data_IF_447080494012
#
_entry.id   IF_447080494012
#
_cell.length_a   1.000
_cell.length_b   1.000
_cell.length_c   1.000
_cell.angle_alpha   90.00
_cell.angle_beta   90.00
_cell.angle_gamma   90.00
#
_symmetry.space_group_name_H-M   'P 1'
#
loop_
_entity.id
_entity.type
_entity.pdbx_description
1 polymer ?
#
# COMPACT_ATOMS: atom_id res chain seq x y z
N UNK A 1 9.07 -1.81 -3.24
CA UNK A 1 9.65 -0.48 -4.23
C UNK A 1 8.44 -1.02 -5.69
N UNK A 2 8.00 -2.09 -6.38
CA UNK A 2 7.13 -2.12 -7.44
C UNK A 2 5.80 -1.39 -7.54
N UNK A 3 5.13 -1.62 -6.03
CA UNK A 3 4.14 -0.53 -5.78
C UNK A 3 4.64 0.69 -6.11
N UNK A 4 5.29 1.35 -5.39
CA UNK A 4 6.07 2.49 -5.40
C UNK A 4 6.03 3.38 -6.41
N UNK A 5 6.83 2.47 -7.30
CA UNK A 5 7.26 2.87 -9.05
C UNK A 5 6.12 2.95 -9.36
N UNK A 6 4.71 1.38 -9.53
CA UNK A 6 3.43 2.01 -10.41
C UNK A 6 3.11 2.97 -9.98
N UNK A 7 2.82 3.63 -8.69
CA UNK A 7 1.93 4.57 -8.17
C UNK A 7 2.04 5.77 -9.03
N UNK A 8 3.86 6.35 -8.67
CA UNK A 8 4.42 7.46 -9.16
C UNK A 8 3.98 7.35 -11.18
N UNK A 9 4.43 5.98 -11.60
CA UNK A 9 4.16 5.87 -12.89
C UNK A 9 3.04 6.46 -13.46
N UNK A 10 1.78 5.93 -12.73
CA UNK A 10 0.53 6.49 -13.07
C UNK A 10 0.14 7.88 -12.94
N UNK A 11 1.23 8.78 -11.82
CA UNK A 11 1.13 10.44 -11.83
C UNK A 11 1.97 10.83 -12.88
N UNK A 12 2.76 9.93 -13.42
CA UNK A 12 3.73 10.79 -14.68
C UNK A 12 2.58 10.53 -15.97
N UNK A 13 2.76 9.42 -15.99
CA UNK A 13 2.08 8.76 -17.40
C UNK A 13 1.07 9.53 -17.89
N UNK A 14 -0.09 9.67 -16.71
CA UNK A 14 -1.41 10.70 -16.71
C UNK A 14 -1.28 11.69 -17.45
N UNK A 15 -0.84 12.93 -17.07
CA UNK A 15 -0.24 13.79 -18.26
C UNK A 15 0.14 13.69 -19.39
N UNK A 16 0.78 12.65 -18.92
CA UNK A 16 1.89 12.61 -20.38
C UNK A 16 1.12 11.89 -21.36
N UNK A 17 0.21 11.03 -21.26
CA UNK A 17 -0.77 10.23 -22.45
C UNK A 17 -2.13 11.41 -22.45
N UNK A 18 -2.35 12.30 -21.38
CA UNK A 18 -3.65 12.94 -21.74
C UNK A 18 -2.89 13.81 -22.75
N UNK A 19 -1.90 14.45 -22.79
CA UNK A 19 -1.16 15.20 -24.21
C UNK A 19 -0.72 14.91 -25.27
N UNK A 20 -0.48 13.70 -25.74
CA UNK A 20 -0.29 12.82 -26.64
C UNK A 20 -1.90 12.18 -26.97
N UNK A 21 -2.45 11.74 -26.61
CA UNK A 21 -3.69 11.28 -27.04
C UNK A 21 -5.02 11.71 -26.50
N UNK A 22 -5.17 13.53 -26.28
CA UNK A 22 -6.22 14.06 -26.07
C UNK A 22 -7.06 13.46 -24.64
N UNK A 23 -6.70 12.78 -23.92
CA UNK A 23 -7.58 12.41 -23.31
C UNK A 23 -8.53 13.22 -22.18
N UNK A 24 -9.53 12.85 -21.42
CA UNK A 24 -10.38 13.86 -20.79
C UNK A 24 -9.41 13.22 -19.48
N UNK A 25 -9.84 14.38 -18.64
CA UNK A 25 -9.59 14.26 -17.12
C UNK A 25 -10.56 12.56 -16.83
N UNK A 26 -11.34 12.39 -16.77
CA UNK A 26 -12.80 11.66 -16.48
C UNK A 26 -11.39 10.02 -17.25
N UNK A 27 -10.86 9.72 -18.27
CA UNK A 27 -10.24 8.75 -18.99
C UNK A 27 -9.10 9.05 -17.94
N UNK A 28 -8.37 9.60 -17.73
CA UNK A 28 -7.00 9.47 -16.44
C UNK A 28 -6.90 8.94 -15.64
N UNK A 29 -8.09 9.59 -14.61
CA UNK A 29 -8.93 9.10 -13.87
C UNK A 29 -8.98 7.63 -13.63
N UNK A 30 -9.93 7.32 -14.62
CA UNK A 30 -10.29 5.78 -14.76
C UNK A 30 -9.13 4.59 -15.27
N UNK A 31 -8.57 5.29 -15.99
CA UNK A 31 -7.12 4.26 -15.91
C UNK A 31 -6.51 3.97 -14.71
N UNK A 32 -6.15 4.88 -13.72
CA UNK A 32 -6.05 4.36 -11.90
C UNK A 32 -6.63 3.84 -11.30
N UNK A 33 -7.76 4.24 -11.44
CA UNK A 33 -9.44 3.31 -11.27
C UNK A 33 -9.30 2.36 -11.19
N UNK A 34 -9.12 1.65 -12.75
CA UNK A 34 -8.69 0.25 -13.01
C UNK A 34 -7.84 -0.71 -12.32
N UNK A 35 -6.52 0.39 -12.06
CA UNK A 35 -5.42 -0.43 -11.58
C UNK A 35 -5.81 -1.02 -9.76
N UNK A 36 -6.30 0.23 -9.13
CA UNK A 36 -6.32 -0.03 -8.00
C UNK A 36 -7.66 -1.16 -7.83
N UNK A 37 -8.23 -1.53 -8.98
CA UNK A 37 -9.85 -2.44 -9.11
C UNK A 37 -8.69 -3.28 -9.13
N UNK A 38 -7.93 -3.42 -10.04
CA UNK A 38 -7.14 -4.88 -9.96
C UNK A 38 -6.46 -5.27 -8.94
N UNK A 39 -5.72 -4.61 -8.12
CA UNK A 39 -5.05 -4.81 -7.16
C UNK A 39 -6.21 -5.04 -5.74
N UNK A 40 -7.57 -4.68 -5.73
CA UNK A 40 -8.70 -5.19 -4.75
C UNK A 40 -8.52 -6.74 -5.10
N UNK A 41 -8.89 -6.66 -6.19
CA UNK A 41 -9.11 -8.87 -6.82
C UNK A 41 -8.17 -9.34 -6.24
N UNK A 42 -6.80 -8.61 -7.23
CA UNK A 42 -5.36 -9.55 -6.73
C UNK A 42 -4.99 -9.82 -5.51
N UNK A 43 -5.58 -8.80 -4.51
CA UNK A 43 -4.89 -8.90 -3.20
C UNK A 43 -5.78 -10.59 -2.63
N UNK A 44 -6.89 -10.71 -2.91
CA UNK A 44 -8.14 -11.43 -2.44
C UNK A 44 -7.91 -12.78 -3.21
N UNK A 45 -7.19 -13.05 -4.46
CA UNK A 45 -7.31 -14.29 -5.29
C UNK A 45 -5.51 -14.82 -4.80
N UNK A 46 -4.70 -13.73 -5.03
CA UNK A 46 -2.99 -14.02 -4.13
C UNK A 46 -3.21 -14.62 -3.08
N UNK A 47 -3.86 -13.66 -2.13
CA UNK A 47 -3.99 -14.59 -0.98
C UNK A 47 -4.40 -15.98 -0.28
N UNK A 48 -5.85 -16.18 -1.23
CA UNK A 48 -5.85 -17.52 -1.07
C UNK A 48 -5.34 -18.45 -1.96
N UNK A 49 -4.60 -18.16 -2.77
CA UNK A 49 -3.67 -18.96 -3.78
C UNK A 49 -2.01 -18.92 -3.11
N UNK A 50 -1.94 -17.99 -2.14
CA UNK A 50 -0.77 -18.29 -1.32
C UNK A 50 -1.00 -19.09 -0.38
N UNK A 51 -2.22 -19.35 0.37
CA UNK A 51 -2.76 -20.39 1.53
C UNK A 51 -2.49 -21.72 0.90
N UNK A 52 -2.51 -22.38 -0.67
CA UNK A 52 -2.97 -23.48 -1.19
C UNK A 52 -1.68 -23.91 -2.00
N UNK A 53 -0.90 -22.86 -2.62
CA UNK A 53 0.24 -23.46 -3.58
C UNK A 53 1.36 -22.98 -2.57
N UNK A 54 1.41 -22.19 -1.74
CA UNK A 54 2.70 -21.49 -0.93
C UNK A 54 3.13 -20.19 -1.63
N UNK A 55 3.95 -18.94 -0.40
CA UNK A 55 3.84 -18.11 -0.54
C UNK A 55 4.96 -17.00 -1.79
N UNK A 56 6.11 -18.48 -1.76
CA UNK A 56 7.39 -18.31 -2.16
C UNK A 56 6.59 -18.40 -3.92
N UNK A 57 5.60 -19.58 -4.02
CA UNK A 57 5.22 -19.45 -5.73
C UNK A 57 4.71 -18.51 -6.02
N UNK A 58 3.36 -17.95 -5.30
CA UNK A 58 2.81 -17.04 -5.34
C UNK A 58 3.45 -15.33 -5.85
N UNK A 59 4.37 -15.60 -4.79
CA UNK A 59 5.43 -14.16 -4.79
C UNK A 59 5.56 -14.17 -6.97
N UNK A 60 6.61 -15.24 -6.96
CA UNK A 60 7.57 -15.27 -8.04
C UNK A 60 6.52 -15.15 -9.68
N UNK A 61 5.29 -15.78 -9.66
CA UNK A 61 4.44 -15.96 -10.11
C UNK A 61 3.77 -14.35 -10.78
N UNK A 62 3.53 -13.54 -9.33
CA UNK A 62 2.42 -12.18 -9.47
C UNK A 62 3.93 -11.59 -10.40
N UNK A 63 5.51 -11.59 -9.50
CA UNK A 63 6.86 -10.71 -10.11
C UNK A 63 6.69 -11.30 -10.97
N UNK A 64 6.58 -12.72 -11.82
CA UNK A 64 6.84 -12.58 -13.33
C UNK A 64 6.10 -11.48 -13.92
N UNK A 65 4.93 -11.67 -13.88
CA UNK A 65 3.53 -10.99 -14.33
C UNK A 65 3.38 -9.42 -14.47
N UNK A 66 3.74 -9.47 -13.30
CA UNK A 66 4.23 -7.75 -13.28
C UNK A 66 5.22 -7.43 -14.24
N UNK A 67 6.32 -7.73 -14.37
CA UNK A 67 7.30 -7.66 -15.32
C UNK A 67 7.05 -7.74 -17.04
N UNK A 68 5.93 -9.09 -16.98
CA UNK A 68 5.20 -9.21 -18.30
C UNK A 68 4.19 -8.16 -19.14
N UNK A 69 2.97 -7.66 -17.98
CA UNK A 69 2.02 -7.16 -18.20
C UNK A 69 2.77 -5.57 -18.60
N UNK A 70 3.82 -5.27 -17.48
CA UNK A 70 4.45 -3.96 -17.60
C UNK A 70 5.45 -3.48 -18.85
N UNK A 71 6.05 -4.59 -19.34
CA UNK A 71 6.73 -4.40 -20.26
C UNK A 71 5.97 -4.57 -21.75
N UNK A 72 4.35 -5.22 -21.68
CA UNK A 72 4.05 -5.18 -22.82
C UNK A 72 3.19 -3.61 -22.70
N UNK A 73 2.52 -2.88 -21.51
CA UNK A 73 2.11 -1.92 -21.80
C UNK A 73 3.13 -0.74 -22.65
N UNK A 74 4.20 -1.34 -22.80
CA UNK A 74 5.03 -0.21 -23.64
C UNK A 74 4.51 -0.31 -24.71
N UNK A 75 4.32 -1.33 -25.43
CA UNK A 75 3.66 -1.56 -26.57
C UNK A 75 2.60 -1.48 -26.97
N UNK A 76 1.77 -0.74 -25.93
CA UNK A 76 0.60 -0.71 -26.34
C UNK A 76 -0.58 0.57 -26.88
N UNK A 77 -0.51 -0.19 -28.17
CA UNK A 77 -1.36 0.51 -29.74
C UNK A 77 -2.71 1.98 -29.43
N UNK A 78 -3.06 1.63 -27.87
CA UNK A 78 -4.30 2.42 -27.73
C UNK A 78 -4.75 2.55 -26.01
N UNK A 79 -5.55 3.20 -25.74
CA UNK A 79 -5.88 3.87 -24.51
C UNK A 79 -6.51 2.54 -23.99
N UNK A 80 -7.62 1.62 -24.53
CA UNK A 80 -7.95 0.80 -23.73
C UNK A 80 -6.69 -0.50 -23.60
N UNK A 81 -5.89 -0.79 -24.59
CA UNK A 81 -5.04 -1.61 -23.99
C UNK A 81 -3.65 -1.01 -23.02
N UNK A 82 -3.84 -0.15 -22.81
CA UNK A 82 -3.11 0.77 -21.37
C UNK A 82 -3.93 0.49 -20.39
N UNK A 83 -5.45 0.82 -19.91
CA UNK A 83 -6.46 0.49 -19.26
C UNK A 83 -6.17 -1.00 -18.94
N UNK A 84 -6.30 -1.73 -19.54
CA UNK A 84 -6.32 -3.31 -19.84
C UNK A 84 -5.16 -4.04 -19.15
N UNK A 85 -3.82 -3.65 -19.46
CA UNK A 85 -2.84 -4.10 -18.89
C UNK A 85 -2.51 -3.47 -17.78
N UNK A 86 -2.77 -2.34 -17.18
CA UNK A 86 -2.28 -1.99 -15.81
C UNK A 86 -3.42 -2.35 -15.38
N UNK A 87 -4.83 -2.28 -15.72
CA UNK A 87 -5.54 -3.24 -14.45
C UNK A 87 -4.62 -4.92 -14.23
N UNK A 88 -4.19 -5.36 -15.42
CA UNK A 88 -3.26 -6.87 -14.84
C UNK A 88 -2.57 -6.84 -14.17
N UNK A 89 -1.28 -5.64 -14.47
CA UNK A 89 -0.62 -4.72 -13.44
C UNK A 89 -0.73 -4.82 -11.78
N UNK A 90 -1.91 -3.95 -12.11
CA UNK A 90 -2.28 -4.04 -10.41
C UNK A 90 -3.11 -5.14 -9.63
N UNK A 91 -3.39 -6.10 -10.65
CA UNK A 91 -4.02 -6.94 -10.25
C UNK A 91 -2.43 -8.31 -9.49
N UNK A 92 -1.64 -7.81 -10.25
CA UNK A 92 -0.49 -8.99 -10.03
C UNK A 92 0.45 -8.31 -8.60
N UNK A 93 0.20 -6.69 -7.89
CA UNK A 93 0.87 -6.04 -7.07
C UNK A 93 0.27 -6.87 -6.04
N UNK A 94 -1.21 -6.48 -6.27
CA UNK A 94 -2.27 -7.38 -5.06
C UNK A 94 -1.29 -8.49 -4.07
N UNK A 95 -0.82 -9.37 -5.12
CA UNK A 95 -0.15 -10.26 -5.14
C UNK A 95 1.33 -9.95 -3.78
N UNK A 96 1.71 -8.97 -4.01
CA UNK A 96 2.95 -8.61 -3.02
C UNK A 96 2.96 -8.24 -1.91
N UNK A 97 1.63 -8.42 -0.63
CA UNK A 97 1.20 -8.42 0.46
C UNK A 97 2.21 -9.73 1.10
N UNK A 98 2.69 -10.85 0.08
CA UNK A 98 2.69 -12.13 0.52
C UNK A 98 4.44 -11.79 0.76
N UNK A 99 4.87 -10.85 0.15
CA UNK A 99 6.44 -10.39 0.42
C UNK A 99 6.65 -9.89 1.14
N UNK A 100 6.09 -9.05 2.27
CA UNK A 100 5.41 -9.03 3.64
C UNK A 100 5.61 -9.97 4.78
N UNK A 101 4.86 -10.92 3.96
CA UNK A 101 4.34 -12.05 5.16
C UNK A 101 5.49 -12.35 5.43
N UNK A 102 5.85 -13.88 3.82
CA UNK A 102 7.37 -13.84 4.19
C UNK A 102 8.56 -13.75 4.70
N UNK A 103 8.47 -12.43 4.71
CA UNK A 103 9.54 -11.54 5.66
C UNK A 103 9.31 -11.34 6.90
N UNK A 104 8.67 -11.52 7.38
CA UNK A 104 8.18 -11.40 8.85
C UNK A 104 7.95 -12.81 9.49
N UNK A 105 7.79 -13.86 8.77
CA UNK A 105 8.25 -15.28 8.96
C UNK A 105 9.80 -15.45 9.48
N UNK A 106 10.10 -14.88 8.26
CA UNK A 106 11.70 -15.10 9.09
C UNK A 106 12.92 -14.18 9.79
N UNK A 107 11.75 -13.52 10.54
CA UNK A 107 12.60 -12.42 11.00
C UNK A 107 11.59 -12.69 12.74
N UNK A 108 13.29 -12.77 13.60
CA UNK A 108 12.92 -12.60 15.22
C UNK A 108 11.78 -11.20 15.63
N UNK A 109 11.67 -11.68 16.75
CA UNK A 109 10.63 -10.50 17.26
C UNK A 109 11.08 -9.59 17.77
N UNK A 110 12.72 -9.13 17.63
CA UNK A 110 13.59 -8.04 18.17
C UNK A 110 13.54 -7.01 16.44
N UNK A 111 14.05 -7.55 15.29
CA UNK A 111 14.10 -7.31 14.25
C UNK A 111 13.08 -6.96 13.16
N UNK A 112 11.64 -7.05 14.03
CA UNK A 112 10.92 -7.12 12.88
C UNK A 112 10.16 -5.46 12.48
N UNK A 113 10.57 -4.83 13.50
CA UNK A 113 10.51 -3.01 13.36
C UNK A 113 11.84 -2.96 12.47
N UNK A 114 13.21 -3.67 12.05
CA UNK A 114 14.09 -2.78 11.29
C UNK A 114 13.26 -3.69 9.85
N UNK A 115 12.50 -4.47 9.83
CA UNK A 115 11.83 -4.78 8.91
C UNK A 115 11.00 -3.97 8.01
N UNK A 116 9.97 -3.23 9.30
CA UNK A 116 9.08 -2.57 8.67
C UNK A 116 9.83 -0.94 7.77
N UNK A 117 11.12 -0.73 8.62
CA UNK A 117 12.53 0.53 8.27
C UNK A 117 12.49 -0.17 6.63
N UNK A 118 13.21 -1.29 6.29
CA UNK A 118 13.72 -2.09 5.11
C UNK A 118 12.95 -1.67 4.38
N UNK A 119 11.15 -2.24 4.73
CA UNK A 119 10.08 -2.10 3.15
C UNK A 119 10.33 -0.71 3.35
N UNK A 120 9.84 0.41 4.31
CA UNK A 120 9.73 1.55 3.70
C UNK A 120 10.96 2.67 3.01
N UNK A 121 12.39 2.35 3.24
CA UNK A 121 13.30 2.46 2.56
C UNK A 121 13.06 1.98 0.99
N UNK A 122 12.88 0.56 0.82
CA UNK A 122 12.50 0.06 -0.34
C UNK A 122 11.63 0.74 -1.64
N UNK A 123 10.24 1.28 -0.56
CA UNK A 123 9.11 1.79 -1.50
C UNK A 123 9.72 3.03 -1.73
N UNK A 124 10.48 3.90 -1.17
CA UNK A 124 11.06 5.40 -1.29
C UNK A 124 12.19 5.11 -2.47
N UNK A 125 12.91 3.92 -2.23
CA UNK A 125 14.31 4.22 -3.08
C UNK A 125 13.07 3.60 -4.38
N UNK A 126 12.23 2.60 -4.34
CA UNK A 126 11.68 2.47 -5.91
C UNK A 126 11.01 4.28 -6.60
N UNK A 127 10.15 5.03 -6.14
CA UNK A 127 10.14 5.83 -5.97
C UNK A 127 10.93 6.90 -6.67
N UNK A 128 11.87 6.81 -6.24
CA UNK A 128 13.03 7.59 -6.38
C UNK A 128 13.70 7.32 -7.83
N UNK A 129 13.86 6.11 -8.02
CA UNK A 129 14.50 5.57 -9.05
C UNK A 129 13.67 5.75 -10.38
N UNK A 130 11.96 5.64 -10.28
CA UNK A 130 11.22 5.87 -11.08
C UNK A 130 11.35 7.55 -11.47
N UNK A 131 11.39 8.46 -10.80
CA UNK A 131 11.07 10.01 -10.90
C UNK A 131 11.99 10.18 -11.38
N UNK A 132 13.40 9.98 -11.53
CA UNK A 132 14.87 10.16 -11.61
C UNK A 132 14.67 9.75 -13.37
N UNK A 133 14.31 8.32 -13.69
CA UNK A 133 14.19 7.45 -14.81
C UNK A 133 12.88 8.38 -15.54
N UNK A 134 11.83 9.45 -15.07
CA UNK A 134 11.34 9.47 -15.89
C UNK A 134 11.82 10.80 -16.48
N UNK A 135 12.52 11.66 -15.05
CA UNK A 135 13.10 12.89 -15.69
C UNK A 135 13.83 13.07 -16.80
N UNK A 136 14.45 11.81 -17.29
CA UNK A 136 15.50 11.77 -18.22
C UNK A 136 14.98 11.41 -19.44
N UNK A 137 14.16 10.05 -18.94
CA UNK A 137 13.71 9.16 -20.35
C UNK A 137 12.17 9.63 -21.18
N UNK A 138 11.15 10.67 -20.06
CA UNK A 138 10.37 10.71 -20.70
C UNK A 138 10.61 12.18 -21.31
N UNK A 139 10.86 13.08 -21.68
CA UNK A 139 11.57 13.88 -22.81
C UNK A 139 12.54 13.58 -23.60
N UNK A 140 13.28 12.43 -23.63
CA UNK A 140 14.16 12.04 -24.79
C UNK A 140 13.80 10.48 -25.41
N UNK A 141 12.93 9.75 -24.76
CA UNK A 141 12.30 8.69 -25.64
C UNK A 141 10.82 8.22 -25.52
N UNK A 142 10.39 9.58 -24.91
CA UNK A 142 8.96 9.00 -24.68
C UNK A 142 8.52 8.10 -23.37
N UNK A 143 7.36 8.09 -22.98
CA UNK A 143 6.68 6.77 -21.86
C UNK A 143 6.91 5.89 -22.16
N UNK A 144 7.06 4.98 -23.35
CA UNK A 144 6.50 3.65 -23.55
C UNK A 144 7.92 3.07 -23.32
N UNK A 145 9.24 3.95 -23.00
CA UNK A 145 10.59 3.37 -22.86
C UNK A 145 10.80 3.50 -21.16
N UNK A 146 10.04 4.24 -20.41
CA UNK A 146 9.52 4.63 -19.35
C UNK A 146 9.02 3.45 -18.61
N UNK A 147 8.04 3.21 -19.34
CA UNK A 147 7.14 1.96 -18.83
C UNK A 147 8.01 0.62 -18.96
N UNK A 148 8.76 0.49 -20.02
CA UNK A 148 9.71 -0.76 -19.73
C UNK A 148 10.90 -0.27 -18.97
N UNK A 149 11.40 0.38 -18.78
CA UNK A 149 12.25 0.31 -17.98
C UNK A 149 11.60 0.32 -16.01
N UNK A 150 10.36 0.78 -15.95
CA UNK A 150 10.19 0.31 -14.80
C UNK A 150 9.79 -1.10 -14.62
N UNK A 151 9.76 -1.29 -15.75
CA UNK A 151 9.66 -3.22 -15.23
C UNK A 151 10.92 -4.28 -15.51
N UNK A 152 11.94 -3.45 -15.95
CA UNK A 152 13.05 -3.76 -15.89
C UNK A 152 13.91 -4.62 -14.40
N UNK A 153 13.72 -3.54 -13.43
CA UNK A 153 14.29 -4.06 -11.72
C UNK A 153 13.18 -5.53 -11.58
N UNK A 154 11.94 -5.25 -11.71
CA UNK A 154 11.37 -6.95 -11.20
C UNK A 154 11.81 -8.04 -12.53
N UNK A 155 12.24 -7.71 -13.14
CA UNK A 155 12.89 -8.93 -14.36
C UNK A 155 14.12 -9.11 -14.12
N UNK A 156 15.12 -8.43 -13.64
CA UNK A 156 16.51 -8.47 -13.01
C UNK A 156 16.32 -9.42 -11.43
N UNK A 157 15.52 -8.62 -11.13
CA UNK A 157 15.46 -9.87 -9.36
C UNK A 157 14.42 -10.68 -9.39
N UNK A 158 13.77 -11.22 -10.67
CA UNK A 158 13.37 -12.12 -10.90
C UNK A 158 14.36 -13.35 -10.81
N UNK A 159 15.05 -13.59 -11.58
CA UNK A 159 16.03 -14.93 -11.17
C UNK A 159 16.80 -14.80 -9.77
N UNK A 160 17.24 -13.69 -9.13
CA UNK A 160 17.58 -14.12 -8.10
C UNK A 160 16.50 -14.35 -7.19
N UNK A 161 15.13 -14.21 -7.32
CA UNK A 161 14.38 -14.48 -6.06
C UNK A 161 13.96 -16.09 -6.22
N UNK A 162 14.38 -16.72 -7.55
CA UNK A 162 14.40 -17.96 -8.24
C UNK A 162 15.41 -18.95 -7.46
N UNK A 163 16.48 -18.20 -7.11
CA UNK A 163 17.66 -19.15 -6.69
C UNK A 163 17.51 -19.08 -5.35
N UNK A 164 17.45 -17.78 -4.76
CA UNK A 164 17.83 -17.51 -3.18
C UNK A 164 16.47 -17.43 -1.95
N UNK A 165 15.12 -16.99 -3.02
CA UNK A 165 13.98 -17.08 -2.17
C UNK A 165 13.60 -18.59 -1.47
N UNK A 166 13.57 -18.95 -0.25
CA UNK A 166 12.80 -20.16 0.45
C UNK A 166 11.65 -19.87 0.43
N UNK A 167 10.81 -21.06 0.32
CA UNK A 167 9.35 -21.37 0.86
C UNK A 167 9.08 -20.90 2.41
N UNK A 168 7.83 -20.57 2.72
CA UNK A 168 7.26 -20.26 3.67
C UNK A 168 7.93 -21.90 4.79
N UNK A 169 8.31 -21.58 6.12
CA UNK A 169 8.55 -22.55 6.73
C UNK A 169 7.66 -22.90 7.69
N UNK A 170 6.23 -22.05 7.90
CA UNK A 170 4.99 -21.97 8.42
C UNK A 170 3.99 -23.23 7.84
N UNK A 171 4.41 -22.89 6.20
CA UNK A 171 3.20 -23.25 5.09
C UNK A 171 3.98 -24.84 4.76
N UNK A 172 4.95 -24.72 4.57
CA UNK A 172 6.17 -26.45 4.41
C UNK A 172 5.21 -27.09 5.92
N UNK A 173 5.22 -26.71 7.15
CA UNK A 173 5.06 -27.23 8.50
C UNK A 173 3.20 -27.51 8.14
N UNK A 174 2.72 -26.68 7.63
CA UNK A 174 1.17 -26.76 7.52
C UNK A 174 0.62 -27.70 6.19
N UNK A 175 1.44 -27.84 5.42
CA UNK A 175 1.29 -28.85 4.33
C UNK A 175 1.61 -30.32 4.25
N UNK A 176 2.33 -30.71 5.65
CA UNK A 176 3.00 -31.61 6.12
C UNK A 176 4.07 -32.02 5.39
N UNK A 177 4.97 -31.18 4.77
CA UNK A 177 5.80 -31.24 4.14
C UNK A 177 7.47 -30.89 5.05
N UNK A 178 7.43 -31.68 5.61
CA UNK A 178 8.43 -32.06 7.06
C UNK A 178 9.52 -32.10 6.22
N UNK A 179 10.16 -32.89 5.67
CA UNK A 179 11.28 -33.12 4.64
C UNK A 179 11.79 -31.52 4.28
N UNK A 180 11.37 -30.70 3.81
CA UNK A 180 11.56 -29.41 3.01
C UNK A 180 11.77 -28.61 3.95
N UNK A 181 10.60 -29.23 5.03
CA UNK A 181 10.80 -27.44 6.39
C UNK A 181 12.14 -27.88 6.91
N UNK A 182 12.65 -28.81 7.39
CA UNK A 182 13.96 -29.72 8.01
C UNK A 182 15.07 -28.83 6.99
N UNK A 183 14.98 -29.13 5.54
CA UNK A 183 16.05 -28.46 4.74
C UNK A 183 16.50 -27.02 4.89
N UNK A 184 15.03 -26.57 5.32
CA UNK A 184 14.93 -24.85 5.12
C UNK A 184 15.81 -24.27 6.71
N UNK A 185 15.40 -25.34 7.80
CA UNK A 185 15.99 -24.88 8.88
C UNK A 185 17.42 -24.87 9.18
N UNK A 186 17.96 -26.38 8.55
CA UNK A 186 19.27 -26.72 8.38
C UNK A 186 20.25 -25.68 7.12
N UNK A 187 19.32 -24.65 6.17
CA UNK A 187 20.09 -23.73 5.94
C UNK A 187 20.21 -22.85 6.19
N UNK A 188 18.46 -22.50 7.16
CA UNK A 188 18.79 -21.28 7.93
C UNK A 188 20.04 -21.13 9.35
N UNK A 189 20.42 -22.44 9.65
CA UNK A 189 20.96 -22.84 10.94
C UNK A 189 22.89 -22.80 10.07
N UNK A 190 22.99 -22.99 8.64
CA UNK A 190 24.18 -22.66 8.46
C UNK A 190 24.72 -21.41 8.00
N UNK A 191 23.69 -20.50 7.55
CA UNK A 191 23.70 -19.27 6.94
C UNK A 191 23.92 -18.47 7.95
N UNK A 192 23.46 -18.62 9.50
CA UNK A 192 23.66 -18.21 10.10
C UNK A 192 24.92 -18.51 11.17
N UNK A 193 25.55 -19.38 10.80
CA UNK A 193 25.81 -19.97 11.76
C UNK A 193 26.07 -20.78 12.90
N UNK A 194 25.28 -21.49 12.94
CA UNK A 194 24.67 -21.46 14.31
C UNK A 194 24.52 -23.68 13.92
N UNK A 195 24.78 -23.93 15.13
CA UNK A 195 24.42 -25.17 14.87
C UNK A 195 23.15 -25.98 14.73
N UNK A 196 22.46 -27.12 13.91
CA UNK A 196 21.40 -27.39 13.59
C UNK A 196 20.93 -27.86 14.66
N UNK A 197 18.99 -27.66 14.64
CA UNK A 197 18.58 -27.28 15.90
C UNK A 197 18.47 -29.15 16.52
N UNK A 198 18.82 -29.37 17.58
CA UNK A 198 18.65 -30.70 18.00
C UNK A 198 16.72 -30.87 18.05
N UNK A 199 16.53 -32.22 17.91
CA UNK A 199 15.26 -32.70 18.30
C UNK A 199 14.40 -33.02 16.28
N UNK A 200 13.85 -33.76 16.31
CA UNK A 200 12.61 -34.44 15.10
C UNK A 200 11.63 -33.13 14.84
N UNK A 201 11.38 -32.77 13.70
CA UNK A 201 10.11 -31.58 13.47
C UNK A 201 9.26 -32.24 13.96
N UNK A 202 8.03 -32.58 14.53
CA UNK A 202 7.47 -32.59 14.27
C UNK A 202 5.60 -31.94 14.26
N UNK A 203 5.76 -31.73 13.28
CA UNK A 203 4.14 -31.45 12.83
C UNK A 203 3.03 -31.75 13.64
N UNK A 204 2.63 -30.82 14.24
CA UNK A 204 1.41 -30.96 14.75
C UNK A 204 0.77 -30.53 13.87
N UNK A 205 -0.03 -31.63 13.50
CA UNK A 205 -1.28 -31.97 12.59
C UNK A 205 -2.12 -30.94 13.11
N UNK A 206 -2.21 -29.46 12.92
CA UNK A 206 -3.65 -28.94 13.35
C UNK A 206 -4.80 -29.36 12.36
N UNK A 207 -5.39 -30.82 13.07
CA UNK A 207 -6.54 -31.49 13.10
C UNK A 207 -7.69 -30.18 13.11
N UNK A 208 -7.65 -29.14 13.28
CA UNK A 208 -8.55 -27.73 13.20
C UNK A 208 -8.36 -27.03 12.01
N UNK A 209 -8.69 -27.89 10.84
CA UNK A 209 -8.85 -26.78 9.78
C UNK A 209 -10.25 -25.52 9.69
N UNK A 210 -10.86 -25.77 11.49
CA UNK A 210 -11.65 -25.41 12.10
C UNK A 210 -11.25 -24.00 13.01
N UNK A 211 -10.08 -23.94 12.68
CA UNK A 211 -9.23 -22.77 13.81
C UNK A 211 -8.80 -21.83 12.91
N UNK A 212 -9.00 -21.53 11.47
CA UNK A 212 -8.65 -20.64 10.49
C UNK A 212 -9.73 -19.48 10.73
N UNK A 213 -8.97 -18.32 11.50
CA UNK A 213 -10.21 -16.90 11.74
C UNK A 213 -11.60 -17.17 10.80
N UNK A 214 -12.80 -17.28 11.38
CA UNK A 214 -13.66 -16.54 10.55
C UNK A 214 -13.96 -15.01 10.61
N UNK A 215 -14.60 -14.45 9.26
CA UNK A 215 -14.67 -13.35 9.29
C UNK A 215 -15.76 -12.65 10.46
N UNK A 216 -16.72 -13.50 10.75
CA UNK A 216 -17.23 -13.07 11.66
C UNK A 216 -16.54 -13.39 12.96
N UNK A 217 -15.77 -13.89 13.48
CA UNK A 217 -14.66 -13.50 14.88
C UNK A 217 -14.15 -11.91 14.47
N UNK A 218 -14.26 -11.49 13.58
CA UNK A 218 -13.44 -9.87 13.43
C UNK A 218 -14.77 -9.06 13.75
N UNK A 219 -16.12 -9.48 14.18
CA UNK A 219 -17.31 -8.91 14.41
C UNK A 219 -18.10 -9.14 16.11
N UNK A 220 -16.54 -10.24 16.43
CA UNK A 220 -17.09 -10.68 18.13
C UNK A 220 -17.58 -9.33 18.71
N UNK A 221 -17.85 -9.28 19.73
CA UNK A 221 -18.75 -8.36 20.92
C UNK A 221 -17.07 -7.68 21.67
N UNK A 222 -16.08 -8.07 21.62
CA UNK A 222 -14.86 -8.00 22.45
C UNK A 222 -14.06 -6.74 21.54
N UNK A 223 -14.25 -7.13 19.95
CA UNK A 223 -13.14 -6.41 19.44
C UNK A 223 -14.25 -5.88 18.41
N UNK A 224 -15.39 -5.82 17.74
CA UNK A 224 -16.19 -5.47 16.81
C UNK A 224 -15.82 -3.85 16.80
N UNK A 225 -16.00 -3.29 18.14
CA UNK A 225 -15.77 -1.59 18.01
C UNK A 225 -14.47 -1.67 17.70
N UNK A 226 -13.84 -2.01 17.78
CA UNK A 226 -12.41 -1.64 17.15
C UNK A 226 -12.14 -2.24 15.61
N UNK A 227 -12.69 -3.03 14.87
CA UNK A 227 -12.72 -3.86 13.51
C UNK A 227 -13.86 -2.28 13.01
N UNK A 228 -14.82 -1.97 13.48
CA UNK A 228 -15.49 -0.87 13.05
C UNK A 228 -14.85 0.21 12.37
N UNK A 229 -14.47 0.53 14.08
CA UNK A 229 -13.76 2.38 13.96
C UNK A 229 -12.22 2.36 12.54
N UNK A 230 -11.64 1.12 12.67
CA UNK A 230 -10.61 0.76 11.73
C UNK A 230 -11.14 1.02 10.16
N UNK A 231 -12.11 0.56 10.15
CA UNK A 231 -12.73 0.48 8.45
C UNK A 231 -12.70 2.09 8.37
N UNK A 232 -13.26 3.29 8.65
CA UNK A 232 -12.98 4.61 8.09
C UNK A 232 -11.47 4.95 8.16
N UNK A 233 -11.06 4.83 9.30
CA UNK A 233 -9.22 4.83 9.17
C UNK A 233 -8.54 4.46 8.23
N UNK A 234 -8.63 3.42 7.92
CA UNK A 234 -7.72 2.75 6.81
C UNK A 234 -7.95 3.22 5.28
N UNK A 235 -9.95 3.40 5.71
CA UNK A 235 -10.24 4.01 3.89
C UNK A 235 -9.87 5.69 3.90
N UNK A 236 -9.59 6.25 4.69
CA UNK A 236 -9.17 7.64 4.99
C UNK A 236 -7.93 7.98 4.63
N UNK A 237 -6.95 7.12 5.01
CA UNK A 237 -5.60 7.38 5.09
C UNK A 237 -4.92 6.74 3.61
N UNK A 238 -5.73 5.97 2.76
CA UNK A 238 -5.17 5.42 1.18
C UNK A 238 -5.91 6.30 0.94
N UNK A 239 -7.40 6.61 1.00
CA UNK A 239 -7.78 8.43 -0.02
C UNK A 239 -6.80 9.23 0.07
N UNK A 240 -6.62 9.27 1.28
CA UNK A 240 -5.41 10.81 1.26
C UNK A 240 -3.78 10.40 1.22
N UNK A 241 -3.54 9.37 0.96
CA UNK A 241 -2.54 9.19 0.95
C UNK A 241 -2.12 8.61 -0.53
N UNK A 242 -3.15 8.18 -1.74
CA UNK A 242 -2.59 7.85 -3.01
C UNK A 242 -3.32 9.70 -3.45
N UNK A 243 -3.99 10.05 -3.04
CA UNK A 243 -4.16 11.31 -3.29
C UNK A 243 -3.58 12.48 -3.35
N UNK A 244 -2.54 12.31 -2.44
CA UNK A 244 -1.56 13.20 -2.17
C UNK A 244 -0.28 13.26 -3.61
N UNK A 245 -0.17 11.78 -3.89
CA UNK A 245 0.62 11.19 -4.65
C UNK A 245 0.27 11.67 -6.11
N UNK A 246 -1.03 11.46 -6.55
CA UNK A 246 -1.65 12.16 -7.70
C UNK A 246 -1.70 13.46 -7.84
N UNK A 247 -2.30 14.43 -6.80
CA UNK A 247 -2.77 15.90 -6.72
C UNK A 247 -0.66 16.24 -7.12
N UNK A 248 0.51 15.64 -6.90
CA UNK A 248 1.36 16.52 -6.51
C UNK A 248 1.98 16.47 -7.93
N UNK A 249 1.15 15.77 -9.30
CA UNK A 249 1.59 15.92 -10.38
C UNK A 249 0.96 17.19 -10.94
N UNK A 250 -0.20 17.22 -10.51
CA UNK A 250 -1.32 18.38 -11.06
C UNK A 250 -1.48 19.76 -10.28
N UNK A 251 -1.19 19.74 -9.30
CA UNK A 251 -0.89 20.79 -8.50
C UNK A 251 0.23 21.89 -8.86
N UNK A 252 1.42 20.90 -9.54
CA UNK A 252 2.80 21.66 -9.80
C UNK A 252 2.26 22.00 -11.15
N UNK A 253 1.14 21.76 -11.73
CA UNK A 253 1.17 22.37 -13.24
C UNK A 253 -0.54 23.30 -13.05
N UNK A 254 -0.80 23.38 -12.05
CA UNK A 254 -1.93 24.43 -12.01
C UNK A 254 -1.29 25.67 -11.76
N UNK A 255 -0.53 25.96 -10.98
CA UNK A 255 0.11 27.32 -11.14
C UNK A 255 0.80 28.18 -12.13
N UNK A 256 0.87 27.29 -13.65
CA UNK A 256 1.06 27.41 -14.58
C UNK A 256 0.50 27.38 -15.81
N UNK A 257 -0.74 27.63 -15.84
CA UNK A 257 -2.18 28.30 -16.64
C UNK A 257 -1.75 29.03 -17.14
N UNK A 258 -1.35 28.80 -18.57
CA UNK A 258 -1.47 29.99 -19.52
C UNK A 258 -1.61 31.01 -19.40
N UNK A 259 -0.36 32.15 -19.61
CA UNK A 259 -0.37 33.37 -19.26
C UNK A 259 -1.75 34.08 -19.82
N UNK A 260 -2.56 34.82 -18.54
CA UNK A 260 -3.96 35.42 -18.93
C UNK A 260 -3.25 36.51 -20.22
N UNK A 261 -3.51 36.23 -21.64
CA UNK A 261 -3.46 37.13 -22.12
C UNK A 261 -4.45 38.18 -21.95
N UNK A 262 -4.04 39.32 -21.68
CA UNK A 262 -4.99 40.90 -21.52
C UNK A 262 -5.86 40.74 -22.66
N UNK A 263 -6.92 40.03 -23.05
CA UNK A 263 -7.59 40.52 -23.44
C UNK A 263 -9.24 40.38 -23.34
N UNK A 264 -9.90 41.36 -23.10
CA UNK A 264 -11.35 41.66 -22.18
C UNK A 264 -12.14 40.54 -22.82
N UNK A 265 -12.48 40.16 -23.50
CA UNK A 265 -13.55 39.38 -24.35
C UNK A 265 -13.33 37.57 -24.19
N UNK A 266 -13.77 37.24 -22.82
CA UNK A 266 -14.05 35.54 -22.37
C UNK A 266 -15.23 35.38 -21.79
N UNK A 267 -16.45 34.70 -23.05
CA UNK A 267 -17.08 33.66 -22.93
C UNK A 267 -17.02 32.87 -21.73
N UNK A 268 -17.55 32.97 -20.23
CA UNK A 268 -17.01 32.12 -19.54
C UNK A 268 -17.75 30.72 -19.90
N UNK A 269 -18.06 29.83 -20.88
CA UNK A 269 -18.70 29.32 -20.93
C UNK A 269 -18.17 27.61 -22.10
N UNK A 270 -16.73 28.38 -22.01
CA UNK A 270 -15.49 27.32 -22.94
C UNK A 270 -14.66 26.57 -22.40
N UNK A 271 -14.88 26.39 -21.28
CA UNK A 271 -13.34 25.33 -20.76
C UNK A 271 -12.59 24.99 -21.87
N UNK A 272 -11.10 25.53 -21.73
CA UNK A 272 -10.37 25.15 -23.14
C UNK A 272 -9.17 24.00 -22.65
N UNK A 273 -10.01 23.20 -23.58
CA UNK A 273 -9.12 21.69 -23.11
C UNK A 273 -7.86 21.53 -23.56
N UNK A 274 -7.72 22.85 -24.63
CA UNK A 274 -7.05 22.96 -25.48
C UNK A 274 -5.37 23.34 -24.88
N UNK A 275 -4.87 23.66 -23.74
CA UNK A 275 -4.25 23.75 -22.65
C UNK A 275 -2.79 22.48 -22.03
N UNK A 276 -2.49 21.37 -22.85
CA UNK A 276 -1.48 20.49 -22.41
C UNK A 276 -0.69 20.81 -22.39
N UNK A 277 -0.04 20.75 -21.20
CA UNK A 277 1.38 20.75 -20.82
C UNK A 277 2.13 19.92 -20.65
N UNK A 278 2.89 19.31 -21.16
CA UNK A 278 4.30 18.00 -20.83
C UNK A 278 4.95 18.99 -19.01
N UNK A 279 5.20 17.79 -18.31
CA UNK A 279 5.87 17.86 -17.42
C UNK A 279 7.38 18.60 -17.78
N UNK A 280 8.02 19.16 -17.09
CA UNK A 280 8.76 20.10 -17.32
C UNK A 280 10.16 19.59 -16.07
N UNK A 281 11.04 20.42 -16.17
CA UNK A 281 12.46 19.80 -15.20
C UNK A 281 11.96 19.78 -13.68
N UNK A 282 11.58 21.57 -13.85
CA UNK A 282 10.99 21.92 -12.27
C UNK A 282 9.67 21.48 -11.29
N UNK A 283 8.96 20.41 -12.55
CA UNK A 283 7.66 19.28 -11.97
C UNK A 283 8.28 18.42 -11.44
N UNK A 284 9.43 17.45 -12.27
CA UNK A 284 10.13 15.85 -11.83
C UNK A 284 11.07 16.43 -10.74
N UNK A 285 11.64 17.88 -10.43
CA UNK A 285 12.59 18.05 -9.23
C UNK A 285 11.33 18.40 -8.20
N UNK A 286 10.18 18.64 -8.48
CA UNK A 286 9.32 19.19 -7.14
C UNK A 286 8.69 17.93 -6.75
N UNK A 287 8.18 16.95 -7.59
CA UNK A 287 7.72 15.28 -7.79
C UNK A 287 9.23 14.42 -6.43
N UNK A 288 10.37 14.54 -7.04
CA UNK A 288 11.69 14.03 -6.35
C UNK A 288 11.30 14.14 -5.02
N UNK A 289 11.64 15.56 -4.71
CA UNK A 289 11.80 16.09 -3.43
C UNK A 289 10.71 15.93 -2.83
N UNK A 290 8.95 15.90 -2.84
CA UNK A 290 7.99 15.06 -2.58
C UNK A 290 8.18 13.97 -2.01
N UNK A 291 8.53 12.97 -2.84
CA UNK A 291 9.30 11.21 -2.57
C UNK A 291 10.17 11.55 -1.95
N UNK A 292 10.93 12.30 -1.39
CA UNK A 292 12.17 12.56 -0.53
C UNK A 292 11.62 12.93 0.96
N UNK A 293 10.17 13.28 0.87
CA UNK A 293 9.49 13.81 2.37
C UNK A 293 9.48 12.26 2.88
N UNK A 294 9.05 11.27 2.25
CA UNK A 294 8.46 9.71 2.77
C UNK A 294 10.05 9.31 4.03
N UNK A 295 11.15 10.17 3.36
CA UNK A 295 12.29 9.08 4.20
C UNK A 295 12.64 10.48 5.83
N UNK A 296 12.42 11.57 5.58
CA UNK A 296 12.63 12.56 6.56
C UNK A 296 11.67 12.75 7.64
N UNK A 297 10.52 12.48 7.33
CA UNK A 297 9.31 12.83 8.34
C UNK A 297 9.41 11.64 9.37
N UNK A 298 9.81 10.57 8.83
CA UNK A 298 9.53 9.67 10.16
C UNK A 298 10.30 10.03 11.39
N UNK A 299 11.53 10.51 11.61
CA UNK A 299 11.31 10.97 12.76
C UNK A 299 10.78 12.65 13.61
N UNK A 300 10.15 13.42 12.77
CA UNK A 300 10.17 15.02 12.60
C UNK A 300 8.31 15.42 12.70
N UNK A 301 8.14 14.15 12.57
CA UNK A 301 6.16 14.39 12.54
C UNK A 301 5.32 15.04 13.51
N UNK A 302 6.01 15.18 14.76
CA UNK A 302 5.61 15.63 16.01
C UNK A 302 5.48 17.25 16.42
N UNK A 303 6.34 17.67 15.40
CA UNK A 303 7.04 19.26 15.97
C UNK A 303 6.35 20.47 14.93
N UNK A 304 5.82 20.34 13.83
CA UNK A 304 6.01 20.93 12.65
C UNK A 304 4.78 21.35 12.03
N UNK A 305 3.32 20.68 12.63
CA UNK A 305 1.96 21.63 12.14
C UNK A 305 1.02 22.86 12.52
N UNK A 306 1.89 23.79 13.13
CA UNK A 306 0.93 24.80 13.81
C UNK A 306 1.25 26.03 13.05
N UNK A 307 2.33 26.50 12.27
CA UNK A 307 2.93 27.75 11.81
C UNK A 307 2.76 27.93 9.91
N UNK A 308 1.54 27.72 9.30
CA UNK A 308 1.97 28.01 8.19
C UNK A 308 0.80 28.77 7.79
N UNK A 309 0.46 30.44 7.52
CA UNK A 309 -0.01 31.08 7.07
C UNK A 309 0.09 31.58 5.24
N UNK A 310 -1.37 31.80 4.57
CA UNK A 310 -1.49 31.85 3.12
C UNK A 310 -1.20 32.31 2.01
N UNK A 311 -0.01 32.65 2.42
CA UNK A 311 1.16 33.54 1.13
C UNK A 311 2.18 32.84 0.51
N UNK A 312 1.99 32.03 -0.46
CA UNK A 312 2.83 31.04 -0.28
C UNK A 312 3.97 30.90 -2.08
N UNK A 313 4.89 31.18 -2.01
CA UNK A 313 5.82 31.38 -3.08
C UNK A 313 5.70 29.27 -3.76
N UNK A 314 6.37 29.23 -4.89
CA UNK A 314 6.64 27.65 -5.31
C UNK A 314 7.29 26.50 -4.42
N UNK A 315 8.18 27.32 -3.92
CA UNK A 315 9.20 26.35 -3.22
C UNK A 315 8.73 26.00 -1.56
N UNK A 316 7.15 26.76 -1.06
CA UNK A 316 6.23 26.32 0.04
C UNK A 316 5.85 25.36 -0.21
N UNK A 317 4.95 25.38 -1.72
CA UNK A 317 4.17 24.17 -2.08
C UNK A 317 4.96 22.86 -1.96
N UNK A 318 6.02 22.84 -2.70
CA UNK A 318 6.98 21.70 -2.74
C UNK A 318 6.80 21.22 -1.29
N UNK A 319 7.46 22.21 -0.23
CA UNK A 319 7.65 22.16 1.19
C UNK A 319 6.57 21.39 2.14
N UNK A 320 5.15 21.52 1.63
CA UNK A 320 4.14 21.29 1.72
C UNK A 320 3.66 19.60 1.34
N UNK A 321 3.77 19.72 0.14
CA UNK A 321 3.58 18.03 -0.69
C UNK A 321 4.72 17.23 0.22
N UNK A 322 6.03 17.58 0.38
CA UNK A 322 6.88 17.00 0.95
C UNK A 322 6.24 16.58 2.48
N UNK A 323 6.06 17.80 3.38
CA UNK A 323 5.57 17.51 4.49
C UNK A 323 4.00 16.48 4.70
N UNK A 324 3.35 17.02 4.05
CA UNK A 324 2.11 16.28 4.19
C UNK A 324 2.27 14.35 3.44
N UNK A 325 2.71 14.23 2.15
CA UNK A 325 3.30 13.05 1.91
C UNK A 325 3.75 12.24 2.92
N UNK A 326 4.83 12.60 3.57
CA UNK A 326 5.94 12.14 5.12
C UNK A 326 4.79 11.29 5.78
N UNK A 327 3.85 12.86 6.69
CA UNK A 327 2.90 12.21 7.02
C UNK A 327 1.80 11.19 6.89
N UNK A 328 1.46 11.63 5.84
CA UNK A 328 0.63 10.27 5.16
C UNK A 328 1.18 9.19 5.26
N UNK A 329 2.57 8.87 4.41
CA UNK A 329 2.59 7.53 4.80
C UNK A 329 3.25 6.91 6.03
N UNK A 330 3.36 8.03 7.35
CA UNK A 330 3.63 7.99 8.72
C UNK A 330 2.11 7.19 9.45
N UNK A 331 1.36 7.44 8.64
CA UNK A 331 -0.20 7.18 9.57
C UNK A 331 -0.17 5.44 8.54
N UNK A 332 -0.15 5.86 7.53
CA UNK A 332 -0.22 4.52 6.66
C UNK A 332 0.17 3.53 7.41
N UNK A 333 1.69 3.18 7.67
CA UNK A 333 2.76 2.45 8.11
C UNK A 333 2.22 2.70 10.08
N UNK A 334 1.96 3.09 10.66
CA UNK A 334 1.08 3.12 11.85
C UNK A 334 -0.32 2.30 11.76
N UNK A 335 -1.07 2.76 10.92
CA UNK A 335 -2.23 1.67 10.94
C UNK A 335 -1.96 0.03 10.58
N UNK A 336 -0.95 0.00 10.22
CA UNK A 336 -0.16 -1.09 9.86
C UNK A 336 -0.19 -2.19 10.89
N UNK A 337 0.85 -1.41 11.61
CA UNK A 337 1.13 -1.64 13.00
C UNK A 337 0.02 -1.60 14.26
N UNK A 338 -0.33 -0.69 14.44
CA UNK A 338 -1.79 -0.94 15.58
C UNK A 338 -2.61 -1.94 14.73
N UNK A 339 -2.75 -2.14 13.84
CA UNK A 339 -3.54 -3.37 13.23
C UNK A 339 -3.11 -4.81 13.42
N UNK A 340 -2.05 -5.06 13.43
CA UNK A 340 -0.97 -5.94 13.69
C UNK A 340 -1.00 -6.63 15.31
N UNK A 341 -0.90 -5.10 15.91
CA UNK A 341 -1.21 -5.77 17.52
C UNK A 341 -2.03 -5.84 18.03
N UNK A 342 -3.07 -5.51 17.87
CA UNK A 342 -4.28 -4.78 18.18
C UNK A 342 -4.87 -6.42 18.05
N UNK A 343 -4.82 -7.08 17.15
CA UNK A 343 -5.64 -8.46 16.89
C UNK A 343 -4.88 -9.92 17.26
N UNK A 344 -5.88 -10.45 18.06
CA UNK A 344 -4.68 -11.55 18.20
C UNK A 344 -4.44 -12.51 16.90
N UNK A 345 -3.17 -13.53 17.14
CA UNK A 345 -2.17 -13.94 16.57
C UNK A 345 -3.62 -15.19 15.29
N UNK A 346 -4.38 -15.63 15.79
CA UNK A 346 -5.52 -16.75 15.41
C UNK A 346 -6.00 -15.58 13.79
N UNK A 347 -6.46 -14.34 14.39
CA UNK A 347 -7.75 -14.04 13.39
C UNK A 347 -6.31 -12.59 12.49
N UNK A 348 -5.61 -12.34 13.01
CA UNK A 348 -4.50 -11.11 12.89
C UNK A 348 -4.23 -11.10 10.80
N UNK A 349 -4.28 -12.20 10.53
CA UNK A 349 -3.78 -12.02 9.07
C UNK A 349 -5.35 -11.22 8.15
N UNK A 350 -6.27 -12.06 8.91
CA UNK A 350 -7.67 -11.53 8.16
C UNK A 350 -8.57 -10.54 8.80
N UNK A 351 -7.91 -9.61 9.68
CA UNK A 351 -7.90 -8.46 10.13
C UNK A 351 -7.64 -7.65 9.20
N UNK A 352 -5.88 -7.61 9.29
CA UNK A 352 -4.93 -6.78 8.31
C UNK A 352 -5.61 -7.11 6.94
N UNK A 353 -5.93 -8.25 6.49
CA UNK A 353 -6.19 -8.18 5.02
C UNK A 353 -7.53 -7.37 4.72
N UNK A 354 -8.64 -7.65 5.40
CA UNK A 354 -10.23 -6.78 5.12
C UNK A 354 -9.49 -5.61 5.20
N UNK A 355 -8.79 -5.21 6.47
CA UNK A 355 -8.64 -3.39 6.34
C UNK A 355 -8.45 -2.98 5.22
N UNK A 356 -6.92 -3.52 4.96
CA UNK A 356 -6.27 -3.49 3.43
C UNK A 356 -7.51 -3.72 2.11
N UNK A 357 -8.44 -4.54 2.27
CA UNK A 357 -9.60 -4.22 1.39
C UNK A 357 -10.12 -2.95 1.17
N UNK A 358 -10.68 -2.77 2.24
CA UNK A 358 -11.27 -1.29 2.62
C UNK A 358 -10.24 0.20 2.04
N UNK A 359 -9.16 -0.23 2.40
CA UNK A 359 -8.12 1.07 2.17
C UNK A 359 -8.16 0.69 0.57
N UNK A 360 -8.11 -0.08 -0.04
CA UNK A 360 -8.48 -0.15 -1.69
C UNK A 360 -9.63 0.34 -1.99
N UNK A 361 -10.07 0.37 -1.40
CA UNK A 361 -12.31 0.88 -1.90
C UNK A 361 -11.51 2.39 -1.89
N UNK A 362 -10.93 3.06 -0.64
CA UNK A 362 -10.36 4.33 -0.25
C UNK A 362 -9.45 4.73 -1.47
N UNK A 363 -8.64 4.30 -1.89
CA UNK A 363 -7.59 4.51 -3.43
C UNK A 363 -8.72 4.51 -4.81
N UNK A 364 -9.20 3.71 -4.50
CA UNK A 364 -10.26 3.28 -6.12
C UNK A 364 -10.87 5.00 -6.23
N UNK A 365 -11.27 5.59 -5.23
CA UNK A 365 -12.21 6.45 -5.36
C UNK A 365 -11.70 8.12 -5.11
N UNK A 366 -10.36 8.09 -4.81
CA UNK A 366 -9.15 9.18 -4.87
C UNK A 366 -8.96 9.50 -6.27
N UNK A 367 -8.61 9.20 -7.20
CA UNK A 367 -8.40 9.78 -8.63
C UNK A 367 -9.73 10.46 -9.15
N UNK A 368 -11.27 9.87 -8.85
CA UNK A 368 -12.39 10.96 -9.27
C UNK A 368 -12.33 12.48 -8.47
N UNK A 369 -11.48 12.76 -7.53
CA UNK A 369 -11.21 13.81 -6.46
C UNK A 369 -10.34 14.56 -7.00
N UNK A 370 -9.12 13.64 -7.10
CA UNK A 370 -7.49 14.24 -7.37
C UNK A 370 -7.40 15.16 -8.99
N UNK A 371 -8.13 14.26 -9.92
CA UNK A 371 -7.91 14.38 -11.32
C UNK A 371 -9.37 14.62 -12.07
N UNK A 372 -10.45 14.47 -11.66
CA UNK A 372 -11.42 15.01 -12.23
C UNK A 372 -12.33 16.42 -11.31
N UNK A 373 -12.27 16.27 -9.70
CA UNK A 373 -13.02 17.38 -8.90
C UNK A 373 -12.26 18.22 -8.98
N UNK A 374 -11.11 18.02 -8.68
CA UNK A 374 -10.16 19.18 -8.57
C UNK A 374 -9.97 20.14 -10.17
N UNK A 375 -9.53 19.76 -10.94
CA UNK A 375 -9.53 20.55 -12.23
C UNK A 375 -10.48 20.88 -13.33
N UNK A 376 -11.84 19.96 -12.59
CA UNK A 376 -12.74 20.74 -13.71
C UNK A 376 -13.86 20.77 -12.77
N UNK A 377 -13.75 20.62 -11.74
CA UNK A 377 -14.99 21.28 -10.95
C UNK A 377 -14.69 22.60 -10.13
N UNK A 378 -13.89 22.06 -8.84
CA UNK A 378 -14.01 23.48 -8.19
C UNK A 378 -12.56 23.00 -6.60
N UNK A 379 -11.44 23.76 -7.05
CA UNK A 379 -10.30 23.35 -6.18
C UNK A 379 -10.52 23.16 -4.65
N UNK A 380 -11.62 24.35 -4.41
CA UNK A 380 -12.21 24.39 -2.77
C UNK A 380 -12.82 23.40 -2.33
N UNK A 381 -13.83 22.36 -3.56
CA UNK A 381 -14.46 21.26 -3.00
C UNK A 381 -13.71 20.40 -2.75
N UNK A 382 -12.68 20.26 -3.46
CA UNK A 382 -11.24 18.90 -3.39
C UNK A 382 -10.68 18.72 -2.06
N UNK A 383 -10.51 19.83 -1.79
CA UNK A 383 -9.52 20.34 -0.64
C UNK A 383 -10.11 20.15 0.65
N UNK A 384 -11.69 20.56 0.53
CA UNK A 384 -12.62 20.74 1.75
C UNK A 384 -12.83 19.10 2.05
N UNK A 385 -13.00 18.40 0.41
CA UNK A 385 -13.09 16.62 0.77
C UNK A 385 -11.74 16.00 1.32
N UNK A 386 -11.02 16.60 1.54
CA UNK A 386 -9.87 15.84 2.27
C UNK A 386 -9.68 16.18 3.28
N UNK A 387 -9.90 17.40 3.87
CA UNK A 387 -9.74 17.92 5.08
C UNK A 387 -10.72 17.48 5.99
N UNK A 388 -12.40 17.49 5.44
CA UNK A 388 -13.37 16.47 6.40
C UNK A 388 -12.91 15.08 6.60
N UNK A 389 -12.61 14.69 5.47
CA UNK A 389 -12.41 12.78 6.16
C UNK A 389 -11.12 13.22 6.78
N UNK A 390 -10.12 13.76 6.75
CA UNK A 390 -9.11 13.25 7.77
C UNK A 390 -9.59 14.02 8.98
N UNK A 391 -10.07 15.32 9.35
CA UNK A 391 -10.82 15.51 10.28
C UNK A 391 -11.59 14.85 11.23
N UNK A 392 -12.43 14.02 10.44
CA UNK A 392 -13.41 12.42 11.04
C UNK A 392 -12.47 11.52 11.56
N UNK A 393 -11.31 11.42 10.71
CA UNK A 393 -10.51 10.11 10.36
C UNK A 393 -9.76 10.71 12.35
N UNK A 394 -9.40 11.75 12.37
CA UNK A 394 -8.57 11.87 13.54
C UNK A 394 -9.40 11.90 14.97
N UNK A 395 -10.98 12.48 14.71
CA UNK A 395 -12.18 12.04 15.69
C UNK A 395 -12.23 10.04 16.28
N UNK A 396 -12.46 9.79 14.75
CA UNK A 396 -12.23 8.24 14.87
C UNK A 396 -11.07 7.64 15.73
N UNK A 397 -10.14 8.30 15.31
CA UNK A 397 -8.67 7.83 15.98
C UNK A 397 -8.51 8.20 17.20
N UNK A 398 -8.92 9.20 18.10
CA UNK A 398 -9.09 9.34 19.60
C UNK A 398 -10.33 8.63 20.61
N UNK A 399 -11.19 8.07 19.59
CA UNK A 399 -12.36 7.19 19.93
C UNK A 399 -11.82 5.80 20.02
N UNK A 400 -10.40 5.38 19.43
CA UNK A 400 -10.09 3.93 19.74
C UNK A 400 -9.68 3.37 20.71
N UNK A 401 -10.55 2.03 21.32
CA UNK A 401 -10.78 1.89 22.62
C UNK A 401 -9.52 1.19 23.18
N UNK A 402 -8.71 1.05 22.53
CA UNK A 402 -7.46 -0.28 22.93
C UNK A 402 -5.97 0.50 22.63
N UNK A 403 -5.79 0.87 23.96
CA UNK A 403 -3.90 1.43 23.70
C UNK A 403 -2.88 0.06 23.85
N UNK A 404 -2.10 0.24 22.14
CA UNK A 404 -1.55 -0.76 22.51
C UNK A 404 -0.12 -1.06 23.10
N UNK A 405 0.76 0.20 23.43
CA UNK A 405 2.07 0.53 24.31
C UNK A 405 2.01 -0.45 25.29
N UNK A 406 3.30 -0.78 24.75
CA UNK A 406 3.29 -2.24 26.52
C UNK A 406 2.50 -3.31 26.71
N UNK A 407 1.73 -3.11 25.82
CA UNK A 407 0.89 -4.53 25.22
C UNK A 407 1.71 -5.87 24.88
N UNK A 408 1.11 -7.08 25.66
CA UNK A 408 1.55 -8.35 25.18
C UNK A 408 0.77 -8.73 24.12
N UNK A 409 1.30 -9.53 23.07
CA UNK A 409 0.38 -9.65 21.78
C UNK A 409 -0.43 -11.10 22.16
N UNK A 410 -2.26 -10.94 22.37
CA UNK A 410 -2.80 -12.20 22.61
C UNK A 410 -2.62 -13.40 21.28
N UNK A 411 -2.66 -14.55 22.18
CA UNK A 411 -3.13 -15.31 21.26
C UNK A 411 -4.19 -15.82 20.84
N UNK A 412 -5.23 -16.08 21.78
CA UNK A 412 -6.52 -16.15 21.41
C UNK A 412 -7.41 -14.64 21.65
N UNK A 413 -8.50 -14.96 21.04
CA UNK A 413 -10.20 -14.13 22.09
C UNK A 413 -10.27 -14.69 23.25
N UNK A 414 -9.81 -14.02 23.97
CA UNK A 414 -10.42 -14.02 25.74
C UNK A 414 -12.11 -14.31 25.50
N UNK A 415 -12.52 -15.32 25.45
CA UNK A 415 -13.77 -15.24 25.22
C UNK A 415 -13.91 -15.43 27.39
N UNK A 416 -14.74 -14.53 27.54
CA UNK A 416 -15.26 -13.94 29.04
C UNK A 416 -16.61 -15.47 29.37
N UNK A 417 -15.51 -16.51 29.73
CA UNK A 417 -16.66 -17.06 30.42
C UNK A 417 -16.97 -17.24 31.60
N UNK A 418 -17.33 -15.95 32.19
CA UNK A 418 -17.65 -15.82 33.37
C UNK A 418 -19.02 -15.85 33.56
N UNK A 419 -19.54 -17.21 32.93
CA UNK A 419 -20.77 -18.25 33.05
C UNK A 419 -20.80 -19.88 33.11
N UNK A 420 -18.97 -20.13 33.03
CA UNK A 420 -19.09 -21.21 33.52
C UNK A 420 -18.25 -21.39 33.94
N UNK A 421 -17.81 -20.57 34.87
CA UNK A 421 -17.31 -20.76 36.59
C UNK A 421 -17.58 -21.15 37.40
N UNK A 422 -18.81 -21.00 37.62
CA UNK A 422 -20.43 -20.86 38.97
C UNK A 422 -20.51 -22.11 39.17
N UNK A 423 -20.33 -23.36 37.77
CA UNK A 423 -20.77 -24.97 37.56
C UNK A 423 -19.60 -25.83 38.30
N UNK A 424 -19.01 -25.33 38.48
CA UNK A 424 -17.67 -26.21 38.90
C UNK A 424 -16.77 -25.98 40.26
N UNK A 425 -17.57 -25.17 41.15
CA UNK A 425 -17.47 -25.13 42.38
C UNK A 425 -17.98 -25.54 43.35
N UNK A 426 -18.97 -26.83 43.03
CA UNK A 426 -19.86 -27.49 43.47
C UNK A 426 -19.57 -28.97 44.06
N UNK A 427 -18.63 -29.48 43.87
CA UNK A 427 -18.11 -30.78 44.07
C UNK A 427 -17.08 -31.16 45.54
N UNK A 428 -17.64 -31.18 46.78
CA UNK A 428 -16.91 -31.89 48.09
C UNK A 428 -15.73 -31.88 48.40
N UNK A 429 -15.55 -30.89 49.49
CA UNK A 429 -14.65 -31.27 50.76
C UNK A 429 -15.35 -32.26 51.78
N UNK A 430 -15.12 -33.34 51.55
CA UNK A 430 -15.48 -34.74 52.26
C UNK A 430 -14.47 -35.62 52.18
N UNK A 431 -13.88 -35.05 54.06
CA UNK A 431 -12.77 -35.68 54.53
C UNK A 431 -12.76 -37.41 54.33
N UNK A 432 -11.20 -38.05 54.36
CA UNK A 432 -11.27 -38.46 55.55
C UNK A 432 -9.03 -38.98 55.62
#
# INVERSE_FOLDING_TARGET
AADAMEMLLLAILGPTLRCEWHLSHAQVAAMTTFVFIGMLLGASIWGAAADKVGRRTVLLVSTALIAYFGLLCSAAPSYAWVVTLRCFVGFNIGGGAQSYTLLTEYLPHRTRVAAIVSNLLSWCAGGIFLVLTAWVIVPTLGWRWLTALAAAPLALVLPLMLLFLPESLRYLLASGREVEAAKVMELMAKENGRPPLPGELVSQQFTDASRRGHVSQLFHSSIRRVTLTLFPIWFTIAFTYYGIILLSSDVTSFKQRCPSDNSPTRDSSIVDTSCCRNLNSQDYKSILLASTGELVILPFNLILLDRIGPCVPAWTTTAFLFLTRGCAAALFNWCYLYTAEVYPTSIRSLGIGLHSAVARVGSMLTPLVAQVLLPQVSVSLAFSTYIGLNLACCCLAISLPVETLGRAMQQSIIVDDSSTSAAASGVDEKKD
#
